data_IF_863693938365
#
_entry.id   IF_863693938365
#
_cell.length_a   1.000
_cell.length_b   1.000
_cell.length_c   1.000
_cell.angle_alpha   90.00
_cell.angle_beta   90.00
_cell.angle_gamma   90.00
#
_symmetry.space_group_name_H-M   'P 1'
#
loop_
_entity.id
_entity.type
_entity.pdbx_description
1 polymer ?
#
# COMPACT_ATOMS: atom_id res chain seq x y z
N UNK A 1 2.55 -13.28 6.86
CA UNK A 1 3.71 -12.45 6.85
C UNK A 1 3.84 -11.84 7.88
N UNK A 2 5.12 -11.46 8.39
CA UNK A 2 5.63 -10.15 9.06
C UNK A 2 5.72 -9.22 9.13
N UNK A 3 5.55 -7.69 9.91
CA UNK A 3 5.27 -6.78 9.52
C UNK A 3 6.92 -6.18 8.37
N UNK A 4 7.79 -6.66 9.25
CA UNK A 4 9.45 -6.65 8.95
C UNK A 4 9.25 -6.89 6.94
N UNK A 5 8.55 -8.39 6.43
CA UNK A 5 8.42 -8.96 5.44
C UNK A 5 7.71 -7.76 4.51
N UNK A 6 6.72 -7.28 5.01
CA UNK A 6 5.31 -6.31 4.39
C UNK A 6 6.03 -5.62 3.83
N UNK A 7 7.16 -4.59 5.12
CA UNK A 7 7.96 -3.26 4.77
C UNK A 7 8.70 -3.60 3.58
N UNK A 8 9.44 -4.89 3.24
CA UNK A 8 10.22 -5.22 2.34
C UNK A 8 9.47 -4.75 1.20
N UNK A 9 8.50 -5.73 1.37
CA UNK A 9 7.46 -5.78 -0.17
C UNK A 9 6.85 -4.24 -0.38
N UNK A 10 6.53 -3.52 0.42
CA UNK A 10 6.33 -2.59 0.18
C UNK A 10 7.22 -1.47 -0.39
N UNK A 11 8.72 -1.69 0.02
CA UNK A 11 10.33 -0.51 -0.62
C UNK A 11 10.18 -1.53 -1.94
N UNK A 12 9.76 -2.29 -2.42
CA UNK A 12 9.90 -3.15 -3.94
C UNK A 12 8.83 -2.41 -4.67
N UNK A 13 7.77 -2.41 -4.12
CA UNK A 13 6.28 -1.78 -5.03
C UNK A 13 6.86 -0.21 -4.75
N UNK A 14 7.24 0.53 -4.07
CA UNK A 14 7.38 2.08 -4.29
C UNK A 14 8.51 1.95 -5.40
N UNK A 15 9.61 1.46 -5.09
CA UNK A 15 10.61 1.57 -5.82
C UNK A 15 10.85 1.17 -7.48
N UNK A 16 9.17 0.30 -7.36
CA UNK A 16 8.71 0.09 -8.89
C UNK A 16 10.09 -0.68 -9.79
N UNK A 17 10.51 -1.19 -8.86
CA UNK A 17 12.10 -2.41 -9.56
C UNK A 17 11.47 -3.71 -9.88
N UNK A 18 10.78 -3.74 -11.10
CA UNK A 18 10.42 -4.72 -11.94
C UNK A 18 9.64 -4.84 -13.07
N UNK A 19 8.81 -5.26 -13.78
CA UNK A 19 7.67 -4.81 -15.03
C UNK A 19 6.43 -4.68 -14.04
N UNK A 20 5.55 -4.21 -15.23
CA UNK A 20 4.35 -3.89 -14.32
C UNK A 20 3.70 -4.98 -14.12
N UNK A 21 4.14 -6.21 -14.42
CA UNK A 21 3.11 -7.66 -13.77
C UNK A 21 4.26 -8.28 -12.24
N UNK A 22 5.24 -7.93 -12.86
CA UNK A 22 5.66 -7.93 -11.13
C UNK A 22 5.40 -6.91 -9.87
N UNK A 23 5.25 -6.31 -10.45
CA UNK A 23 4.43 -4.92 -9.25
C UNK A 23 3.11 -5.56 -9.29
N UNK A 24 2.21 -5.61 -9.96
CA UNK A 24 0.72 -6.10 -10.06
C UNK A 24 1.06 -7.32 -9.08
N UNK A 25 1.94 -8.57 -8.93
CA UNK A 25 2.05 -9.42 -7.95
C UNK A 25 2.32 -9.04 -6.78
N UNK A 26 3.11 -8.46 -6.58
CA UNK A 26 3.79 -7.78 -5.28
C UNK A 26 2.39 -6.74 -3.94
N UNK A 27 2.19 -6.14 -5.21
CA UNK A 27 0.59 -5.69 -4.34
C UNK A 27 -0.35 -7.20 -4.10
N UNK A 28 -0.71 -7.78 -5.21
CA UNK A 28 -1.45 -8.67 -4.73
C UNK A 28 -1.09 -9.54 -3.44
N UNK A 29 0.41 -9.58 -3.72
CA UNK A 29 0.58 -10.60 -2.46
C UNK A 29 0.64 -9.88 -0.99
N UNK A 30 1.08 -8.33 -0.74
CA UNK A 30 0.74 -7.17 0.15
C UNK A 30 -0.98 -7.12 0.22
N UNK A 31 -1.59 -7.02 -0.76
CA UNK A 31 -3.37 -7.36 -0.26
C UNK A 31 -3.71 -8.42 0.53
N UNK A 32 -3.15 -9.52 0.19
CA UNK A 32 -3.28 -10.87 1.09
C UNK A 32 -3.41 -10.96 2.28
N UNK A 33 -2.21 -10.44 2.63
CA UNK A 33 -1.70 -10.32 4.06
C UNK A 33 -1.95 -9.29 4.84
N UNK A 34 -3.16 -8.26 4.82
CA UNK A 34 -3.24 -7.21 5.27
C UNK A 34 -4.43 -6.99 5.72
N UNK A 35 -5.16 -6.64 6.92
CA UNK A 35 -6.44 -6.58 6.44
C UNK A 35 -7.57 -5.20 5.89
N UNK A 36 -6.76 -4.46 5.25
CA UNK A 36 -7.22 -2.99 4.83
C UNK A 36 -7.42 -3.62 3.48
N UNK A 37 -8.63 -3.17 2.73
CA UNK A 37 -9.01 -3.67 1.59
C UNK A 37 -8.20 -3.08 0.28
N UNK A 38 -7.52 -3.55 -0.51
CA UNK A 38 -6.55 -2.67 -1.27
C UNK A 38 -5.67 -1.73 -0.77
N UNK A 39 -5.15 -2.48 0.34
CA UNK A 39 -4.20 -1.70 0.91
C UNK A 39 -2.98 -1.18 0.37
N UNK A 40 -2.56 -1.87 -0.90
CA UNK A 40 -1.57 -2.34 -1.84
C UNK A 40 -1.61 -0.61 -2.81
N UNK A 41 -2.69 -0.43 -2.75
CA UNK A 41 -3.44 1.29 -3.74
C UNK A 41 -2.24 2.54 -2.61
N UNK A 42 -2.66 2.02 -1.47
CA UNK A 42 -1.70 3.27 -0.74
C UNK A 42 -0.50 3.78 -0.64
N UNK A 43 -0.11 2.99 -1.21
CA UNK A 43 1.67 3.11 -1.70
C UNK A 43 1.60 4.16 -2.82
N UNK A 44 0.87 4.43 -3.77
CA UNK A 44 0.43 5.41 -4.58
C UNK A 44 -0.70 6.75 -4.48
N UNK A 45 -1.91 6.70 -3.89
CA UNK A 45 -2.47 7.31 -3.65
C UNK A 45 -3.25 7.27 -2.20
N UNK A 46 -3.16 8.48 -1.51
CA UNK A 46 -3.96 8.45 -0.20
C UNK A 46 -5.27 8.46 0.18
N UNK A 47 -5.64 7.95 0.82
CA UNK A 47 -6.62 7.31 1.36
C UNK A 47 -7.91 8.30 1.16
N UNK A 48 -9.06 8.07 0.02
CA UNK A 48 -10.02 8.92 -0.53
C UNK A 48 -9.41 9.96 -1.61
N UNK A 49 -8.35 10.07 -2.00
CA UNK A 49 -7.48 10.87 -3.00
C UNK A 49 -8.94 11.16 -4.14
N UNK A 50 -9.00 12.55 -4.44
CA UNK A 50 -9.70 13.02 -5.60
C UNK A 50 -8.69 14.28 -6.20
N UNK A 51 -8.39 13.46 -7.38
CA UNK A 51 -7.42 14.32 -8.41
C UNK A 51 -7.96 15.75 -8.87
N UNK A 52 -9.38 16.27 -8.07
CA UNK A 52 -9.96 17.22 -8.64
C UNK A 52 -9.20 18.30 -7.56
N UNK A 53 -8.71 17.89 -6.36
CA UNK A 53 -8.64 18.91 -4.86
C UNK A 53 -7.33 18.38 -4.44
N UNK A 54 -7.19 16.92 -4.23
CA UNK A 54 -5.82 16.26 -3.31
C UNK A 54 -4.71 16.81 -4.72
N UNK A 55 -3.42 17.31 -3.81
CA UNK A 55 -1.77 17.28 -4.78
C UNK A 55 -1.27 16.17 -5.02
N UNK A 56 -1.56 15.23 -5.59
CA UNK A 56 -0.86 13.53 -5.61
C UNK A 56 1.01 14.03 -5.22
N UNK A 57 1.50 15.31 -5.97
CA UNK A 57 2.60 15.40 -5.72
C UNK A 57 3.40 15.26 -4.32
N UNK A 58 2.74 16.10 -3.24
CA UNK A 58 3.07 15.91 -1.75
C UNK A 58 2.64 14.38 -1.16
N UNK A 59 2.09 13.58 -2.07
CA UNK A 59 2.06 12.35 -0.93
C UNK A 59 3.27 11.38 -1.54
N UNK A 60 4.18 11.64 -0.79
CA UNK A 60 5.50 10.54 -0.10
C UNK A 60 5.07 9.54 0.59
N UNK A 61 4.59 8.28 0.89
CA UNK A 61 4.06 7.77 1.98
C UNK A 61 5.32 6.63 2.03
N UNK A 62 5.84 6.32 3.48
CA UNK A 62 6.83 5.28 3.72
C UNK A 62 6.42 4.04 3.71
N UNK A 63 7.21 2.94 3.16
CA UNK A 63 6.44 1.27 3.59
C UNK A 63 5.97 0.58 4.59
N UNK A 64 6.77 1.57 6.01
CA UNK A 64 6.20 1.26 7.28
C UNK A 64 4.62 2.32 7.47
N UNK A 65 4.43 3.31 7.09
CA UNK A 65 3.67 4.50 7.19
C UNK A 65 2.21 3.18 6.46
N UNK A 66 2.53 2.64 5.53
CA UNK A 66 1.24 2.20 4.71
C UNK A 66 1.25 0.79 5.30
N UNK A 67 2.32 -0.29 5.80
CA UNK A 67 2.71 -1.23 6.37
C UNK A 67 1.21 -1.30 7.84
N UNK A 68 1.82 0.26 9.01
CA UNK A 68 1.27 0.61 10.04
C UNK A 68 -0.53 0.53 9.54
N UNK A 69 -0.85 1.10 8.74
CA UNK A 69 -1.87 1.94 8.52
C UNK A 69 -2.95 0.50 8.11
N UNK A 70 -2.39 -0.61 7.42
CA UNK A 70 -2.75 -1.54 6.46
C UNK A 70 -2.83 -2.60 7.60
N UNK A 71 -2.09 -2.91 8.39
CA UNK A 71 -2.12 -3.79 9.61
C UNK A 71 -2.90 -3.15 10.72
N UNK A 72 -3.54 -2.25 11.22
CA UNK A 72 -4.30 -1.13 11.84
C UNK A 72 -5.52 -1.14 11.75
N UNK A 73 -5.90 -1.57 10.42
CA UNK A 73 -7.33 -1.31 9.82
C UNK A 73 -8.25 -2.55 10.66
N UNK A 74 -9.42 -1.98 11.25
CA UNK A 74 -10.50 -2.40 11.49
C UNK A 74 -11.50 -2.82 10.89
N UNK A 75 -11.78 -3.87 10.00
CA UNK A 75 -12.90 -3.69 9.01
C UNK A 75 -14.29 -3.57 10.63
N UNK A 76 -14.97 -2.18 9.79
CA UNK A 76 -16.28 -2.08 10.85
C UNK A 76 -17.26 -3.21 10.38
N UNK A 77 -16.79 -4.16 11.43
CA UNK A 77 -18.18 -5.10 10.86
C UNK A 77 -19.68 -5.02 10.71
N UNK A 78 -20.13 -5.11 9.78
CA UNK A 78 -21.43 -4.75 9.75
C UNK A 78 -22.73 -5.98 10.69
#
# INVERSE_FOLDING_TARGET
MTRAELIGLGNRIITADGSEEEIQQLMEIFDRNVPYPDGSSLFFYPENYNARVDDISVYEPTAEEIVDKCLSYKPING
#
